data_IF_329572072494
#
_entry.id   IF_329572072494
#
_cell.length_a   1.000
_cell.length_b   1.000
_cell.length_c   1.000
_cell.angle_alpha   90.00
_cell.angle_beta   90.00
_cell.angle_gamma   90.00
#
_symmetry.space_group_name_H-M   'P 1'
#
loop_
_entity.id
_entity.type
_entity.pdbx_description
1 polymer ?
#
# COMPACT_ATOMS: atom_id res chain seq x y z
N UNK A 1 -6.35 10.61 9.47
CA UNK A 1 -6.35 9.65 10.35
C UNK A 1 -7.10 8.14 9.89
N UNK A 2 -8.85 8.69 10.28
CA UNK A 2 -9.76 7.62 10.02
C UNK A 2 -10.25 7.36 8.97
N UNK A 3 -10.04 7.64 7.62
CA UNK A 3 -10.49 7.52 6.35
C UNK A 3 -10.07 6.09 5.46
N UNK A 4 -8.56 5.80 5.78
CA UNK A 4 -8.29 4.12 5.77
C UNK A 4 -8.83 3.51 6.10
N UNK A 5 -9.32 3.13 7.99
CA UNK A 5 -10.31 2.59 8.39
C UNK A 5 -11.47 2.59 8.06
N UNK A 6 -11.96 3.65 7.32
CA UNK A 6 -13.05 3.33 7.17
C UNK A 6 -13.82 3.30 5.61
N UNK A 7 -12.69 3.38 5.14
CA UNK A 7 -12.26 2.58 3.85
C UNK A 7 -12.22 1.04 3.63
N UNK A 8 -11.41 0.38 4.49
CA UNK A 8 -11.20 -0.90 5.02
C UNK A 8 -12.02 -1.45 5.65
N UNK A 9 -13.28 -1.18 5.75
CA UNK A 9 -14.11 -1.46 7.15
C UNK A 9 -14.19 -1.90 8.48
N UNK A 10 -12.98 -1.46 8.82
CA UNK A 10 -12.69 -1.47 10.55
C UNK A 10 -13.79 -0.97 11.41
N UNK A 11 -13.89 0.30 10.57
CA UNK A 11 -15.43 0.86 11.19
C UNK A 11 -16.90 1.17 10.36
N UNK A 12 -18.23 1.57 11.03
CA UNK A 12 -18.85 1.71 10.13
C UNK A 12 -19.45 3.34 10.33
N UNK A 13 -19.43 3.69 9.19
CA UNK A 13 -19.72 5.08 9.50
C UNK A 13 -20.93 5.44 10.42
N UNK A 14 -21.22 7.03 11.22
CA UNK A 14 -22.40 7.34 12.04
C UNK A 14 -23.59 7.22 10.92
N UNK A 15 -23.32 8.07 9.75
CA UNK A 15 -24.26 8.03 8.68
C UNK A 15 -23.97 8.27 7.10
N UNK A 16 -24.84 7.94 6.24
CA UNK A 16 -23.83 7.88 5.21
C UNK A 16 -23.66 6.77 4.87
N UNK A 17 -23.03 6.43 2.98
CA UNK A 17 -22.56 5.10 3.13
C UNK A 17 -21.43 5.17 2.40
N UNK A 18 -20.88 3.99 2.32
CA UNK A 18 -19.35 4.22 1.46
C UNK A 18 -19.49 3.06 0.55
N UNK A 19 -19.08 3.05 -0.61
CA UNK A 19 -19.29 2.85 -2.01
C UNK A 19 -18.08 2.91 -2.42
N UNK A 20 -17.52 1.18 -3.44
CA UNK A 20 -16.94 1.35 -4.25
C UNK A 20 -17.01 0.91 -5.62
N UNK A 21 -17.25 1.28 -6.77
CA UNK A 21 -17.68 1.29 -7.86
C UNK A 21 -19.04 0.88 -7.74
N UNK A 22 -19.68 1.92 -7.27
CA UNK A 22 -21.30 1.73 -6.72
C UNK A 22 -22.05 0.68 -5.92
N UNK A 23 -21.08 0.21 -5.38
CA UNK A 23 -21.16 -1.42 -4.57
C UNK A 23 -21.06 -0.82 -3.31
N UNK A 24 -21.89 -0.87 -2.08
CA UNK A 24 -21.84 -0.49 -0.85
C UNK A 24 -21.05 -1.48 -0.32
N UNK A 25 -19.71 -1.14 0.23
CA UNK A 25 -18.63 -1.89 1.31
C UNK A 25 -19.22 -2.81 1.99
N UNK A 26 -20.36 -2.84 2.51
CA UNK A 26 -21.01 -3.83 3.41
C UNK A 26 -21.38 -4.83 2.88
N UNK A 27 -21.35 -4.85 1.30
CA UNK A 27 -22.37 -6.28 0.15
C UNK A 27 -21.12 -7.12 0.19
N UNK A 28 -19.76 -6.39 0.42
CA UNK A 28 -18.40 -7.35 -0.42
C UNK A 28 -18.62 -8.16 0.80
N UNK A 29 -17.42 -9.29 0.83
CA UNK A 29 -16.96 -9.94 2.22
C UNK A 29 -15.56 -9.48 2.59
N UNK A 30 -15.18 -9.66 3.52
CA UNK A 30 -13.80 -8.69 3.90
C UNK A 30 -12.43 -8.91 2.47
N UNK A 31 -12.69 -10.83 2.40
CA UNK A 31 -11.31 -11.07 1.27
C UNK A 31 -12.36 -9.87 0.06
N UNK A 32 -13.06 -9.88 -0.56
CA UNK A 32 -13.03 -9.26 -1.55
C UNK A 32 -12.83 -7.87 -1.75
N UNK A 33 -13.33 -7.50 -0.11
CA UNK A 33 -13.16 -5.93 -0.32
C UNK A 33 -11.37 -5.84 -0.82
N UNK A 34 -10.65 -7.03 0.30
CA UNK A 34 -9.01 -6.69 -0.21
C UNK A 34 -8.55 -6.83 -0.98
N UNK A 35 -8.89 -7.74 -1.82
CA UNK A 35 -8.67 -7.95 -3.49
C UNK A 35 -9.28 -6.66 -4.38
N UNK A 36 -9.77 -5.67 -3.44
CA UNK A 36 -10.02 -4.44 -4.65
C UNK A 36 -9.12 -3.11 -3.95
N UNK A 37 -8.90 -3.37 -2.52
CA UNK A 37 -8.23 -2.44 -1.74
C UNK A 37 -6.97 -2.95 -1.49
N UNK A 38 -5.86 -1.77 -1.76
CA UNK A 38 -4.29 -2.01 -1.42
C UNK A 38 -4.06 -0.57 -0.39
N UNK A 39 -3.24 -0.88 0.53
CA UNK A 39 -2.97 -0.19 1.26
C UNK A 39 -1.31 0.19 1.87
N UNK A 40 -1.10 1.31 1.71
CA UNK A 40 0.46 1.45 2.32
C UNK A 40 0.42 2.40 3.53
N UNK A 41 0.57 1.71 5.00
CA UNK A 41 -0.08 2.70 5.92
C UNK A 41 1.50 3.12 6.31
N UNK A 42 1.29 4.38 7.29
CA UNK A 42 2.68 5.38 7.59
C UNK A 42 3.61 4.29 8.19
N UNK A 43 3.29 3.37 8.73
CA UNK A 43 4.08 2.35 10.01
C UNK A 43 3.47 1.04 9.57
N UNK A 44 4.07 0.03 8.50
CA UNK A 44 3.36 -1.45 7.96
C UNK A 44 4.26 -1.91 9.44
N UNK A 45 2.97 -2.65 9.92
CA UNK A 45 3.42 -3.69 11.22
C UNK A 45 3.09 -5.36 10.43
N UNK A 46 4.07 -6.08 10.81
CA UNK A 46 3.98 -7.83 10.28
C UNK A 46 5.47 -8.46 11.22
N UNK A 47 5.01 -8.97 12.42
CA UNK A 47 5.67 -9.60 13.10
C UNK A 47 5.43 -10.97 12.64
N UNK A 48 6.85 -12.03 13.24
CA UNK A 48 6.71 -13.47 12.76
C UNK A 48 6.22 -13.57 11.39
N UNK A 49 6.10 -12.77 10.46
CA UNK A 49 5.69 -12.95 8.82
C UNK A 49 7.22 -13.14 8.36
N UNK A 50 7.58 -14.04 7.25
CA UNK A 50 8.51 -13.41 6.37
C UNK A 50 8.50 -12.61 4.84
N UNK A 51 9.32 -11.80 4.47
CA UNK A 51 9.12 -10.76 3.16
C UNK A 51 8.01 -11.61 2.26
N UNK A 52 8.87 -12.93 1.68
CA UNK A 52 8.30 -13.38 0.72
C UNK A 52 6.57 -14.09 0.92
N UNK A 53 6.25 -14.60 2.43
CA UNK A 53 5.15 -15.18 2.77
C UNK A 53 4.37 -13.57 2.95
N UNK A 54 4.99 -12.61 3.15
CA UNK A 54 4.16 -11.56 3.15
C UNK A 54 3.55 -10.51 1.59
N UNK A 55 4.47 -10.95 1.06
CA UNK A 55 4.10 -10.45 -0.71
C UNK A 55 3.01 -11.62 -1.68
N UNK A 56 3.25 -12.48 -1.33
CA UNK A 56 2.62 -13.61 -1.84
C UNK A 56 2.34 -15.07 -0.97
N UNK A 57 1.29 -14.51 -0.03
CA UNK A 57 0.57 -15.65 0.82
C UNK A 57 0.13 -16.94 0.87
N UNK A 58 -0.70 -16.57 -0.63
CA UNK A 58 -1.03 -17.51 -1.10
C UNK A 58 -0.42 -18.77 -2.14
N UNK A 59 1.21 -18.40 -2.56
CA UNK A 59 1.79 -18.51 -3.59
C UNK A 59 1.25 -18.30 -4.78
N UNK A 60 0.63 -17.43 -5.51
CA UNK A 60 0.17 -17.27 -6.59
C UNK A 60 0.85 -16.36 -8.11
N UNK A 61 1.68 -16.07 -7.43
CA UNK A 61 2.83 -15.32 -8.06
C UNK A 61 4.60 -15.82 -8.20
N UNK A 62 4.62 -16.28 -9.46
CA UNK A 62 6.10 -17.10 -9.24
C UNK A 62 7.33 -16.04 -8.90
N UNK A 63 8.09 -17.06 -8.64
CA UNK A 63 9.37 -16.31 -7.94
C UNK A 63 10.04 -14.88 -8.80
N UNK A 64 10.08 -15.39 -10.13
CA UNK A 64 10.35 -14.52 -11.23
C UNK A 64 9.63 -13.01 -10.39
N UNK A 65 8.31 -13.49 -10.63
CA UNK A 65 7.35 -11.81 -10.59
C UNK A 65 7.93 -11.33 -9.09
N UNK A 66 8.16 -11.95 -8.21
CA UNK A 66 8.15 -11.29 -7.07
C UNK A 66 9.67 -10.57 -7.00
N UNK A 67 10.78 -11.22 -7.50
CA UNK A 67 12.34 -10.57 -7.75
C UNK A 67 12.07 -9.19 -8.57
N UNK A 68 11.41 -9.31 -9.99
CA UNK A 68 11.14 -8.03 -10.53
C UNK A 68 9.99 -6.85 -10.03
N UNK A 69 9.13 -7.35 -9.13
CA UNK A 69 8.70 -6.40 -8.25
C UNK A 69 9.18 -5.58 -7.48
N UNK A 70 10.53 -6.64 -6.55
CA UNK A 70 11.41 -6.09 -5.90
C UNK A 70 11.96 -5.01 -6.39
N UNK A 71 12.98 -5.35 -7.82
CA UNK A 71 13.27 -4.68 -8.17
C UNK A 71 12.70 -2.93 -8.31
N UNK A 72 11.47 -2.90 -9.42
CA UNK A 72 10.77 -2.56 -9.68
C UNK A 72 10.20 -1.15 -8.54
N UNK A 73 10.48 -1.61 -7.07
CA UNK A 73 9.53 -0.25 -6.36
C UNK A 73 11.22 -0.16 -5.02
N UNK A 74 12.79 -0.47 -6.09
CA UNK A 74 13.98 -0.42 -5.16
C UNK A 74 14.16 -1.01 -3.83
N UNK A 75 13.01 -1.85 -3.64
CA UNK A 75 13.39 -3.29 -2.58
C UNK A 75 14.33 -4.17 -2.27
N UNK A 76 14.83 -4.48 -3.54
CA UNK A 76 15.36 -6.35 -3.56
C UNK A 76 16.95 -5.69 -3.42
N UNK A 77 17.73 -4.62 -3.14
CA UNK A 77 19.10 -4.70 -2.01
C UNK A 77 19.00 -4.60 -0.77
N UNK A 78 18.06 -4.21 -0.28
CA UNK A 78 17.62 -4.36 1.20
C UNK A 78 17.45 -5.78 0.83
N UNK A 79 16.40 -6.17 0.78
CA UNK A 79 16.33 -7.25 0.83
C UNK A 79 17.15 -8.50 0.61
N UNK A 80 18.37 -8.60 0.12
CA UNK A 80 19.24 -9.26 -0.57
C UNK A 80 20.45 -9.01 0.91
N UNK A 81 20.44 -7.77 1.28
CA UNK A 81 21.14 -7.88 2.52
C UNK A 81 21.02 -8.44 4.38
N UNK A 82 19.43 -8.83 3.52
CA UNK A 82 18.99 -9.51 5.04
C UNK A 82 20.03 -10.96 5.00
N UNK A 83 20.25 -11.71 6.24
CA UNK A 83 20.87 -13.14 6.16
C UNK A 83 20.04 -14.10 5.47
N UNK A 84 18.40 -14.08 5.53
CA UNK A 84 17.80 -14.94 5.13
C UNK A 84 17.43 -14.65 3.97
N UNK A 85 17.13 -13.39 3.12
CA UNK A 85 16.62 -12.60 2.10
C UNK A 85 15.04 -12.75 1.97
N UNK A 86 14.55 -13.37 1.51
CA UNK A 86 12.78 -13.33 1.28
C UNK A 86 11.95 -13.91 2.63
N UNK A 87 13.47 -15.11 2.94
CA UNK A 87 12.46 -15.85 4.24
C UNK A 87 12.95 -15.01 5.40
N UNK A 88 13.32 -13.62 5.35
CA UNK A 88 13.56 -13.54 6.90
C UNK A 88 12.74 -12.26 6.81
N UNK A 89 12.35 -12.03 8.76
CA UNK A 89 11.28 -11.48 8.96
C UNK A 89 10.90 -10.08 8.47
N UNK A 90 9.94 -9.38 8.05
CA UNK A 90 9.74 -8.07 8.24
C UNK A 90 10.21 -7.27 8.48
N UNK A 91 9.64 -7.46 10.00
CA UNK A 91 10.22 -6.71 11.09
C UNK A 91 11.65 -5.98 11.54
N UNK A 92 12.65 -6.73 10.07
CA UNK A 92 14.30 -6.77 10.18
C UNK A 92 14.55 -5.61 9.23
N UNK A 93 13.06 -5.18 8.48
CA UNK A 93 13.44 -3.97 7.62
C UNK A 93 13.36 -2.60 8.24
N UNK A 94 13.39 -1.28 7.50
CA UNK A 94 13.26 -0.39 8.08
C UNK A 94 12.06 0.20 7.83
N UNK A 95 11.50 1.15 8.59
CA UNK A 95 10.00 1.29 7.84
C UNK A 95 9.92 2.08 6.71
N UNK A 96 10.98 2.43 6.38
CA UNK A 96 10.64 2.91 4.61
C UNK A 96 10.94 1.89 3.92
N UNK A 97 11.54 0.86 3.91
CA UNK A 97 11.67 -0.32 3.20
C UNK A 97 10.40 -1.10 3.68
N UNK A 98 9.24 -1.31 4.84
CA UNK A 98 8.08 -1.70 4.80
C UNK A 98 6.85 -1.13 4.34
N UNK A 99 7.41 0.41 4.08
CA UNK A 99 6.12 0.91 3.00
C UNK A 99 6.22 0.79 1.45
N UNK A 100 7.97 0.43 1.03
CA UNK A 100 7.83 -0.33 -0.07
C UNK A 100 7.69 -1.83 -0.26
N UNK A 101 7.91 -2.69 0.94
CA UNK A 101 7.00 -4.01 0.58
C UNK A 101 5.73 -3.70 0.66
N UNK A 102 5.01 -2.86 0.95
CA UNK A 102 3.45 -2.78 1.13
C UNK A 102 2.95 -2.20 -0.53
N UNK A 103 4.16 -1.41 -1.04
CA UNK A 103 3.73 -1.17 -2.26
C UNK A 103 4.11 -2.36 -3.33
N UNK A 104 5.10 -2.95 -3.71
CA UNK A 104 5.31 -3.97 -4.32
C UNK A 104 3.95 -5.61 -3.89
N UNK A 105 3.33 -5.02 -2.94
CA UNK A 105 2.47 -6.34 -2.53
C UNK A 105 1.13 -5.85 -3.35
N UNK A 106 1.19 -4.34 -3.68
CA UNK A 106 0.02 -3.77 -4.01
C UNK A 106 0.13 -4.04 -5.38
N UNK A 107 1.60 -3.41 -5.92
CA UNK A 107 1.73 -3.73 -7.62
C UNK A 107 1.25 -5.24 -8.08
N UNK A 108 1.85 -6.17 -6.77
CA UNK A 108 1.62 -7.98 -7.60
C UNK A 108 -0.15 -7.92 -7.98
N UNK A 109 -1.02 -7.69 -7.13
CA UNK A 109 -2.22 -7.72 -6.91
C UNK A 109 -2.77 -6.67 -7.63
N UNK A 110 -2.51 -5.63 -8.40
CA UNK A 110 -3.54 -4.72 -8.79
C UNK A 110 -5.07 -4.16 -8.39
N UNK A 111 -4.87 -3.65 -7.30
CA UNK A 111 -6.01 -3.16 -6.46
C UNK A 111 -6.44 -2.10 -7.35
N UNK A 112 -7.81 -2.12 -7.31
CA UNK A 112 -8.65 -0.87 -8.11
C UNK A 112 -8.43 0.16 -7.24
N UNK A 113 -8.15 0.24 -6.28
CA UNK A 113 -8.14 1.63 -4.96
C UNK A 113 -6.28 1.09 -4.32
N UNK A 114 -6.36 1.90 -4.33
CA UNK A 114 -4.69 1.91 -3.77
C UNK A 114 -4.82 3.04 -2.68
N UNK A 115 -4.79 3.34 -1.25
CA UNK A 115 -4.68 3.82 -0.50
C UNK A 115 -3.22 3.97 0.67
N UNK A 116 -2.72 5.29 0.38
CA UNK A 116 -1.25 5.53 1.05
C UNK A 116 -1.30 6.70 1.68
N UNK A 117 -0.48 6.18 2.61
CA UNK A 117 -0.74 7.43 4.17
C UNK A 117 1.25 7.80 4.47
N UNK A 118 0.92 8.68 4.85
CA UNK A 118 2.20 9.59 5.06
C UNK A 118 3.63 8.97 4.66
N UNK A 119 4.22 9.21 3.08
CA UNK A 119 4.90 8.48 2.70
C UNK A 119 6.06 8.79 3.06
N UNK A 120 7.34 7.70 3.41
CA UNK A 120 8.29 7.97 4.64
C UNK A 120 9.65 9.19 3.44
N UNK A 121 9.79 9.93 4.29
CA UNK A 121 10.61 11.32 3.43
C UNK A 121 11.96 10.52 2.82
N UNK A 122 12.54 9.30 3.29
CA UNK A 122 13.74 8.72 1.97
C UNK A 122 13.19 8.23 1.15
N UNK A 123 11.40 7.39 0.38
CA UNK A 123 11.46 6.90 -0.45
C UNK A 123 10.02 7.95 -1.06
N UNK A 124 9.88 8.73 -1.05
CA UNK A 124 9.16 9.71 -1.51
C UNK A 124 9.34 10.25 -3.26
N UNK A 125 10.73 10.02 -3.64
CA UNK A 125 10.71 10.02 -5.30
C UNK A 125 10.41 8.60 -5.46
N UNK A 126 10.78 7.77 -5.13
CA UNK A 126 10.55 6.16 -5.23
C UNK A 126 9.27 5.90 -6.08
N UNK A 127 7.95 6.22 -4.63
CA UNK A 127 6.68 6.13 -4.21
C UNK A 127 6.15 6.85 -5.48
N UNK A 128 6.29 8.15 -5.26
CA UNK A 128 6.27 9.06 -6.71
C UNK A 128 6.42 8.70 -8.37
N UNK A 129 7.29 8.33 -8.42
CA UNK A 129 7.53 7.40 -9.62
C UNK A 129 6.78 5.96 -10.04
N UNK A 130 6.74 5.29 -9.01
CA UNK A 130 5.52 4.30 -8.67
C UNK A 130 4.39 4.45 -8.84
N UNK A 131 3.71 5.14 -8.41
CA UNK A 131 2.55 5.94 -8.58
C UNK A 131 1.96 6.46 -9.60
N UNK A 132 2.75 7.27 -10.34
CA UNK A 132 3.11 7.78 -11.96
C UNK A 132 2.61 6.65 -13.14
N UNK A 133 3.73 5.62 -13.11
CA UNK A 133 3.92 4.98 -13.68
C UNK A 133 3.20 3.37 -13.59
N UNK A 134 2.96 3.05 -12.47
CA UNK A 134 2.98 1.59 -12.43
C UNK A 134 1.51 1.64 -11.61
N UNK A 135 0.84 2.32 -11.23
CA UNK A 135 -0.36 3.18 -11.01
C UNK A 135 -1.27 3.61 -11.47
N UNK A 136 -0.96 4.22 -12.71
CA UNK A 136 -1.52 5.19 -13.60
C UNK A 136 -3.20 4.59 -13.84
N UNK A 137 -3.16 3.03 -13.90
CA UNK A 137 -4.91 3.36 -14.45
C UNK A 137 -5.52 2.99 -13.24
N UNK A 138 -5.17 2.81 -11.67
CA UNK A 138 -5.87 2.81 -10.32
C UNK A 138 -5.77 3.99 -10.29
N UNK A 139 -7.11 4.14 -9.18
CA UNK A 139 -7.43 5.36 -8.62
C UNK A 139 -6.51 4.96 -7.06
N UNK A 140 -6.06 6.14 -7.05
CA UNK A 140 -4.60 6.44 -6.17
C UNK A 140 -5.52 7.41 -5.06
N UNK A 141 -5.33 7.29 -3.67
CA UNK A 141 -5.38 8.44 -2.47
C UNK A 141 -4.54 8.47 -1.38
N UNK A 142 -3.86 9.76 -1.48
CA UNK A 142 -2.61 9.85 -0.48
C UNK A 142 -3.44 10.47 0.68
N UNK A 143 -3.23 10.14 1.62
CA UNK A 143 -3.64 10.55 2.79
C UNK A 143 -2.01 11.23 3.76
N UNK A 144 -2.10 12.42 3.76
CA UNK A 144 -0.62 12.87 4.60
C UNK A 144 -1.15 14.85 5.14
N UNK A 145 -0.59 14.50 6.39
CA UNK A 145 -0.77 15.73 7.31
C UNK A 145 0.56 17.68 6.52
N UNK A 146 0.65 17.49 5.22
CA UNK A 146 1.36 18.25 4.85
C UNK A 146 1.07 18.28 3.50
N UNK A 147 1.09 19.48 2.78
CA UNK A 147 0.37 19.47 1.64
C UNK A 147 2.00 19.11 0.19
N UNK A 148 2.76 20.38 0.89
CA UNK A 148 4.11 20.60 -0.29
C UNK A 148 4.89 19.30 -0.72
N UNK A 149 4.77 18.37 -0.12
CA UNK A 149 5.63 16.97 -0.45
C UNK A 149 4.91 16.09 -1.62
N UNK A 150 3.28 16.62 -1.42
CA UNK A 150 2.42 15.87 -2.62
C UNK A 150 1.82 16.34 -3.71
N UNK A 151 1.69 17.83 -3.63
CA UNK A 151 1.71 18.62 -4.68
C UNK A 151 1.98 18.16 -6.20
N UNK A 152 2.87 17.50 -6.51
CA UNK A 152 3.44 17.29 -7.46
C UNK A 152 3.17 15.60 -8.37
N UNK A 153 2.40 14.82 -6.90
CA UNK A 153 1.95 13.78 -7.24
C UNK A 153 0.97 13.30 -7.56
N UNK A 154 -0.35 14.20 -6.90
CA UNK A 154 -1.20 14.00 -7.20
C UNK A 154 -2.28 15.23 -8.20
N UNK A 155 -3.45 14.37 -8.86
CA UNK A 155 -4.35 15.36 -9.77
C UNK A 155 -5.18 15.96 -9.34
N UNK A 156 -5.47 15.88 -8.06
CA UNK A 156 -6.57 16.68 -7.01
C UNK A 156 -6.02 16.52 -5.49
N UNK A 157 -6.21 17.86 -4.96
CA UNK A 157 -6.09 18.43 -3.77
C UNK A 157 -7.40 18.49 -3.10
N UNK A 158 -7.60 17.58 -1.75
CA UNK A 158 -8.63 17.89 -0.66
C UNK A 158 -8.46 18.15 0.69
N UNK A 159 -8.48 19.91 0.65
CA UNK A 159 -8.48 20.13 2.09
C UNK A 159 -9.33 19.32 2.49
N UNK A 160 -9.65 18.64 3.70
CA UNK A 160 -10.13 18.42 5.08
C UNK A 160 -9.62 19.16 6.25
N UNK A 161 -10.47 20.49 6.42
CA UNK A 161 -10.57 20.77 7.45
C UNK A 161 -11.18 20.13 8.64
N UNK A 162 -10.43 20.80 9.60
CA UNK A 162 -10.49 20.10 11.15
C UNK A 162 -11.91 19.83 11.73
N UNK A 163 -11.80 18.16 11.22
CA UNK A 163 -13.42 17.73 12.02
C UNK A 163 -12.86 17.19 13.68
#
# INVERSE_FOLDING_TARGET
QLIIPLLCRVFSPNQGAVSLNQIDLTQLSIVQLMEQVGVVPADPKASGISVGTFLNPDGKFRAEQVNDVLIEVKLFESVAKLPNRIEDMVDRLTVADRQLLCLARCYLRKPALLLVEQIHPEIIDVVSVALKKKFAEQTVIVIASHDVQYKNICERLISLDSL
#
